data_IF_292344434314
#
_entry.id   IF_292344434314
#
_cell.length_a   1.000
_cell.length_b   1.000
_cell.length_c   1.000
_cell.angle_alpha   90.00
_cell.angle_beta   90.00
_cell.angle_gamma   90.00
#
_symmetry.space_group_name_H-M   'P 1'
#
loop_
_entity.id
_entity.type
_entity.pdbx_description
1 polymer ?
#
# COMPACT_ATOMS: atom_id res chain seq x y z
N UNK A 1 -24.80 -0.68 16.18
CA UNK A 1 -23.54 0.17 15.95
C UNK A 1 -23.75 0.12 14.15
N UNK A 2 -22.97 0.96 14.11
CA UNK A 2 -22.94 1.69 12.52
C UNK A 2 -21.53 1.81 12.16
N UNK A 3 -21.05 1.55 11.02
CA UNK A 3 -19.78 1.46 10.32
C UNK A 3 -19.58 2.94 9.41
N UNK A 4 -18.63 4.05 9.52
CA UNK A 4 -18.66 4.74 8.52
C UNK A 4 -17.92 4.17 7.25
N UNK A 5 -18.46 4.38 6.10
CA UNK A 5 -17.79 3.98 4.76
C UNK A 5 -16.65 4.65 4.35
N UNK A 6 -15.82 5.09 3.74
CA UNK A 6 -14.89 6.06 3.03
C UNK A 6 -15.64 7.12 2.56
N UNK A 7 -16.51 6.54 1.82
CA UNK A 7 -17.63 8.28 1.21
C UNK A 7 -18.42 8.88 2.29
N UNK A 8 -18.71 8.41 3.31
CA UNK A 8 -18.92 9.02 4.36
C UNK A 8 -20.55 8.31 4.97
N UNK A 9 -20.90 7.79 4.18
CA UNK A 9 -21.80 7.28 4.69
C UNK A 9 -22.05 6.00 5.31
N UNK A 10 -23.18 5.95 6.31
CA UNK A 10 -23.43 4.86 7.36
C UNK A 10 -24.47 4.17 7.00
N UNK A 11 -23.11 2.65 7.59
CA UNK A 11 -23.98 1.14 7.58
C UNK A 11 -24.23 0.48 8.68
N UNK A 12 -25.16 -0.27 8.61
CA UNK A 12 -25.09 -1.84 9.87
C UNK A 12 -24.15 -1.97 9.96
N UNK A 13 -23.56 -2.86 10.95
CA UNK A 13 -22.83 -3.41 11.45
C UNK A 13 -23.20 -5.17 10.92
N UNK A 14 -22.73 -5.62 9.83
CA UNK A 14 -22.86 -6.77 9.16
C UNK A 14 -21.47 -7.92 9.60
N UNK A 15 -21.65 -9.02 10.35
CA UNK A 15 -20.87 -9.75 10.25
C UNK A 15 -20.29 -10.35 9.55
N UNK A 16 -21.44 -11.13 8.57
CA UNK A 16 -21.28 -12.13 7.59
C UNK A 16 -20.18 -10.78 6.21
N UNK A 17 -20.63 -9.66 6.38
CA UNK A 17 -19.43 -8.34 5.52
C UNK A 17 -18.31 -8.94 5.77
N UNK A 18 -17.85 -9.07 7.40
CA UNK A 18 -16.60 -8.34 7.50
C UNK A 18 -15.60 -9.90 7.77
N UNK A 19 -16.53 -10.97 7.89
CA UNK A 19 -16.43 -12.40 7.38
C UNK A 19 -15.83 -12.39 5.79
N UNK A 20 -16.62 -12.06 5.32
CA UNK A 20 -16.70 -12.56 3.54
C UNK A 20 -15.52 -12.07 2.96
N UNK A 21 -15.48 -10.21 3.94
CA UNK A 21 -14.28 -9.94 3.21
C UNK A 21 -12.91 -10.44 3.55
N UNK A 22 -12.57 -10.45 4.58
CA UNK A 22 -11.35 -11.80 5.55
C UNK A 22 -11.21 -13.22 4.44
N UNK A 23 -12.32 -13.80 4.09
CA UNK A 23 -12.33 -15.19 4.16
C UNK A 23 -11.60 -15.07 2.60
N UNK A 24 -12.33 -13.46 1.66
CA UNK A 24 -11.70 -13.77 0.10
C UNK A 24 -9.90 -13.43 0.10
N UNK A 25 -9.24 -13.22 1.43
CA UNK A 25 -8.02 -12.96 1.39
C UNK A 25 -7.14 -13.89 2.20
N UNK A 26 -8.25 -15.19 2.27
CA UNK A 26 -7.69 -16.63 2.78
C UNK A 26 -7.05 -17.59 1.54
N UNK A 27 -7.14 -17.10 0.35
CA UNK A 27 -6.64 -17.70 -1.24
C UNK A 27 -5.61 -18.34 -0.72
N UNK A 28 -5.22 -19.97 -0.77
CA UNK A 28 -3.84 -20.40 -0.57
C UNK A 28 -3.81 -20.30 0.81
N UNK A 29 -4.22 -19.91 1.74
CA UNK A 29 -3.29 -19.96 3.34
C UNK A 29 -3.76 -21.40 3.59
N UNK A 30 -3.12 -21.87 4.55
CA UNK A 30 -3.44 -23.19 5.43
C UNK A 30 -4.46 -23.34 5.96
N UNK A 31 -5.62 -24.13 6.40
CA UNK A 31 -7.32 -24.45 6.70
C UNK A 31 -7.07 -24.19 7.81
N UNK A 32 -5.93 -24.29 8.78
CA UNK A 32 -5.70 -23.61 10.09
C UNK A 32 -6.23 -22.34 10.29
N UNK A 33 -5.93 -21.68 9.40
CA UNK A 33 -6.44 -20.12 9.56
C UNK A 33 -7.91 -20.00 9.01
N UNK A 34 -8.34 -19.51 10.21
CA UNK A 34 -9.62 -19.07 10.23
C UNK A 34 -10.36 -17.88 10.11
N UNK A 35 -10.85 -17.35 8.93
CA UNK A 35 -11.37 -16.06 8.62
C UNK A 35 -12.42 -15.63 10.04
N UNK A 36 -13.44 -16.75 10.42
CA UNK A 36 -14.30 -16.43 11.12
C UNK A 36 -14.32 -16.10 12.43
N UNK A 37 -12.90 -16.96 13.12
CA UNK A 37 -12.29 -16.75 14.34
C UNK A 37 -11.80 -15.30 14.17
N UNK A 38 -10.97 -14.83 13.20
CA UNK A 38 -10.80 -13.43 13.24
C UNK A 38 -11.76 -12.40 13.29
N UNK A 39 -13.20 -12.81 12.44
CA UNK A 39 -14.29 -11.49 12.48
C UNK A 39 -14.74 -11.89 13.58
N UNK A 40 -14.93 -12.77 14.39
CA UNK A 40 -15.43 -12.68 16.14
C UNK A 40 -14.25 -11.69 17.40
N UNK A 41 -13.04 -12.23 16.52
CA UNK A 41 -12.60 -11.16 17.93
C UNK A 41 -12.78 -9.52 17.42
N UNK A 42 -12.56 -9.02 16.11
CA UNK A 42 -12.72 -7.75 15.60
C UNK A 42 -13.74 -6.94 15.78
N UNK A 43 -15.27 -8.05 16.22
CA UNK A 43 -15.89 -7.23 16.56
C UNK A 43 -16.36 -6.94 18.16
N UNK A 44 -16.05 -8.28 19.02
CA UNK A 44 -15.22 -7.35 20.34
C UNK A 44 -14.48 -6.44 20.22
N UNK A 45 -13.69 -6.02 19.68
CA UNK A 45 -13.08 -3.92 19.50
C UNK A 45 -14.23 -3.24 18.72
N UNK A 46 -15.09 -3.25 18.28
CA UNK A 46 -16.24 -2.54 17.54
C UNK A 46 -16.43 -1.13 18.29
N UNK A 47 -16.71 -0.02 18.27
CA UNK A 47 -17.53 0.77 18.70
C UNK A 47 -18.32 1.52 17.50
N UNK A 48 -19.55 1.95 17.82
CA UNK A 48 -20.21 2.82 17.34
C UNK A 48 -19.66 3.92 16.42
N UNK A 49 -19.68 4.01 14.97
CA UNK A 49 -19.16 4.77 14.40
C UNK A 49 -17.54 4.63 13.95
N UNK A 50 -17.42 3.77 13.94
CA UNK A 50 -16.27 3.23 13.32
C UNK A 50 -15.85 3.19 12.17
N UNK A 51 -14.54 3.49 11.71
CA UNK A 51 -14.29 4.05 10.08
C UNK A 51 -14.58 2.32 9.29
N UNK A 52 -14.80 2.22 8.19
CA UNK A 52 -14.30 0.77 7.49
C UNK A 52 -13.00 1.18 7.37
N UNK A 53 -11.98 1.78 7.11
CA UNK A 53 -10.46 1.72 7.02
C UNK A 53 -10.02 1.60 8.70
N UNK A 54 -10.65 2.40 9.46
CA UNK A 54 -10.18 1.81 10.88
C UNK A 54 -10.70 0.09 11.59
N UNK A 55 -11.31 -0.59 10.71
CA UNK A 55 -12.28 -2.13 11.06
C UNK A 55 -11.21 -2.51 10.25
N UNK A 56 -10.61 -2.38 8.95
CA UNK A 56 -9.56 -2.91 8.15
C UNK A 56 -8.32 -2.85 8.86
N UNK A 57 -7.92 -2.09 9.89
CA UNK A 57 -6.40 -1.74 10.66
C UNK A 57 -6.57 -2.87 11.83
N UNK A 58 -7.89 -2.90 12.54
CA UNK A 58 -8.25 -3.82 13.49
C UNK A 58 -7.93 -5.40 13.31
N UNK A 59 -8.80 -5.53 11.85
CA UNK A 59 -8.70 -7.16 11.26
C UNK A 59 -7.26 -7.21 11.24
N UNK A 60 -6.50 -6.51 10.74
CA UNK A 60 -5.01 -6.67 9.99
C UNK A 60 -4.01 -7.32 11.43
N UNK A 61 -4.47 -6.17 12.64
CA UNK A 61 -3.99 -6.35 13.76
C UNK A 61 -4.13 -7.58 14.78
N UNK A 62 -6.00 -7.46 14.71
CA UNK A 62 -6.16 -9.04 15.13
C UNK A 62 -5.75 -10.29 14.52
N UNK A 63 -5.41 -10.29 13.45
CA UNK A 63 -4.92 -11.40 11.91
C UNK A 63 -2.98 -11.66 12.69
N UNK A 64 -2.61 -10.47 12.69
CA UNK A 64 -1.54 -10.65 13.13
C UNK A 64 -0.79 -11.38 14.84
N UNK A 65 -1.87 -10.69 15.52
CA UNK A 65 -1.47 -11.59 16.80
C UNK A 65 -1.42 -13.20 16.89
N UNK A 66 -2.81 -13.50 15.73
CA UNK A 66 -3.25 -14.93 15.54
C UNK A 66 -1.90 -16.09 14.90
N UNK A 67 -0.90 -14.96 14.41
CA UNK A 67 0.75 -15.70 14.16
C UNK A 67 0.53 -16.74 15.15
N UNK A 68 1.08 -16.81 16.38
CA UNK A 68 1.09 -17.58 17.35
C UNK A 68 0.79 -18.53 17.16
N UNK A 69 -0.43 -18.45 16.56
CA UNK A 69 -1.62 -19.98 16.20
C UNK A 69 -0.94 -20.96 14.81
N UNK A 70 -0.68 -20.00 13.95
CA UNK A 70 -0.05 -20.90 12.79
C UNK A 70 0.05 -19.56 11.67
N UNK A 71 2.09 -19.44 11.30
CA UNK A 71 2.22 -18.14 10.58
C UNK A 71 1.58 -17.71 9.66
N UNK A 72 0.54 -18.37 8.77
CA UNK A 72 0.02 -17.82 7.50
C UNK A 72 -0.98 -16.97 8.29
N UNK A 73 -1.68 -16.69 9.69
CA UNK A 73 -2.01 -15.39 9.77
C UNK A 73 -1.26 -13.70 9.73
N UNK A 74 0.00 -14.33 9.77
CA UNK A 74 0.41 -13.05 9.25
C UNK A 74 0.63 -12.39 7.78
N UNK A 75 0.21 -13.62 6.90
CA UNK A 75 0.19 -13.34 4.91
C UNK A 75 -1.51 -12.90 5.60
N UNK A 76 -2.47 -13.64 5.95
CA UNK A 76 -3.59 -13.06 6.01
C UNK A 76 -3.78 -11.51 6.53
N UNK A 77 -3.02 -11.46 7.84
CA UNK A 77 -2.73 -9.81 8.19
C UNK A 77 -1.97 -8.75 7.28
N UNK A 78 -1.03 -9.21 6.39
CA UNK A 78 -0.29 -8.30 5.66
C UNK A 78 -1.29 -8.33 4.32
N UNK A 79 -2.32 -8.95 3.58
CA UNK A 79 -3.45 -9.06 2.99
C UNK A 79 -4.45 -7.98 3.00
N UNK A 80 -4.73 -8.31 4.32
CA UNK A 80 -5.89 -7.21 5.17
C UNK A 80 -5.22 -5.57 5.01
N UNK A 81 -4.22 -5.61 5.57
CA UNK A 81 -3.53 -4.26 5.54
C UNK A 81 -3.25 -3.39 4.32
N UNK A 82 -2.72 -4.21 3.15
CA UNK A 82 -2.35 -4.13 1.70
C UNK A 82 -3.67 -3.65 0.89
N UNK A 83 -5.01 -4.27 1.07
CA UNK A 83 -6.09 -4.48 0.95
C UNK A 83 -6.56 -3.15 1.44
N UNK A 84 -6.66 -2.93 2.69
CA UNK A 84 -7.11 -1.22 3.41
C UNK A 84 -6.23 -0.43 2.52
N UNK A 85 -4.77 -0.26 2.46
CA UNK A 85 -3.68 0.75 1.27
C UNK A 85 -4.42 0.63 0.07
N UNK A 86 -4.58 -0.22 -0.52
CA UNK A 86 -5.41 -0.07 -1.94
C UNK A 86 -6.57 0.74 -1.78
N UNK A 87 -7.65 0.75 -1.23
CA UNK A 87 -8.71 0.98 -1.27
C UNK A 87 -8.46 2.85 -0.90
N UNK A 88 -7.60 3.43 -0.03
CA UNK A 88 -7.18 4.47 0.47
C UNK A 88 -6.26 5.21 -0.78
N UNK A 89 -5.34 4.61 -1.57
CA UNK A 89 -4.87 5.18 -2.34
C UNK A 89 -5.18 5.31 -3.81
N UNK A 90 -4.95 6.22 -4.63
CA UNK A 90 -4.98 5.82 -6.36
C UNK A 90 -4.65 4.67 -6.67
N UNK A 91 -5.11 3.58 -7.68
CA UNK A 91 -4.37 2.67 -8.23
C UNK A 91 -3.63 3.14 -9.62
N UNK A 92 -3.39 4.15 -10.44
CA UNK A 92 -2.88 4.94 -11.29
C UNK A 92 -1.86 5.56 -10.95
N UNK A 93 -0.52 4.39 -10.73
CA UNK A 93 0.32 5.12 -10.72
C UNK A 93 0.90 6.58 -11.38
N UNK A 94 0.58 6.86 -12.80
CA UNK A 94 1.25 7.85 -13.17
C UNK A 94 0.46 9.35 -12.50
N UNK A 95 -1.12 8.53 -12.14
CA UNK A 95 -1.64 10.21 -11.61
C UNK A 95 -0.76 10.55 -9.98
N UNK A 96 -0.62 9.26 -9.30
CA UNK A 96 0.06 9.56 -8.07
C UNK A 96 1.09 10.34 -7.68
N UNK A 97 2.10 10.01 -9.30
CA UNK A 97 3.19 10.74 -9.34
C UNK A 97 3.02 12.14 -9.45
N UNK A 98 2.01 12.33 -10.39
CA UNK A 98 1.90 13.81 -11.00
C UNK A 98 1.46 14.35 -9.13
N UNK A 99 0.87 13.70 -8.72
CA UNK A 99 -0.40 14.24 -7.48
C UNK A 99 1.22 14.94 -6.55
N UNK A 100 2.08 13.83 -6.32
CA UNK A 100 3.32 14.22 -5.69
C UNK A 100 4.39 15.45 -6.50
N UNK A 101 4.39 15.20 -7.41
CA UNK A 101 4.97 16.63 -8.04
C UNK A 101 4.55 18.19 -7.77
N UNK A 102 2.80 18.14 -7.88
CA UNK A 102 2.69 18.95 -8.40
C UNK A 102 2.44 19.55 -6.34
N UNK A 103 2.36 18.82 -5.51
CA UNK A 103 2.58 18.57 -4.05
C UNK A 103 2.88 20.58 -3.57
N UNK A 104 1.57 21.06 -3.30
CA UNK A 104 1.78 22.50 -2.31
C UNK A 104 1.86 21.99 -0.37
N UNK A 105 2.77 22.86 -0.21
CA UNK A 105 2.79 22.84 1.41
C UNK A 105 1.52 23.26 1.90
N UNK A 106 0.84 22.48 2.99
CA UNK A 106 -0.76 24.10 3.22
C UNK A 106 -0.32 24.70 4.13
N UNK A 107 0.78 24.33 4.93
CA UNK A 107 1.15 25.42 6.00
C UNK A 107 1.63 26.83 5.45
N UNK A 108 2.29 26.47 4.32
CA UNK A 108 3.26 27.96 3.64
C UNK A 108 2.69 28.17 2.27
N UNK A 109 2.37 27.91 1.97
CA UNK A 109 1.24 28.01 0.52
C UNK A 109 2.26 27.60 -1.01
N UNK A 110 3.79 26.78 -0.68
CA UNK A 110 4.53 26.93 -1.22
C UNK A 110 4.60 25.50 -2.08
N UNK A 111 5.39 25.24 -3.13
CA UNK A 111 5.30 24.16 -3.93
C UNK A 111 6.48 23.33 -3.04
N UNK A 112 6.21 21.81 -2.71
CA UNK A 112 7.01 21.47 -2.12
C UNK A 112 6.95 19.43 -2.75
N UNK A 113 7.90 20.14 -4.24
CA UNK A 113 7.33 18.44 -5.25
C UNK A 113 8.22 17.34 -4.17
N UNK A 114 7.43 16.38 -4.26
CA UNK A 114 8.16 15.19 -3.51
C UNK A 114 9.13 14.45 -5.06
N UNK A 115 8.70 14.89 -6.15
CA UNK A 115 9.23 13.97 -7.17
C UNK A 115 10.47 15.32 -7.91
N UNK A 116 11.36 14.75 -8.39
CA UNK A 116 12.05 15.32 -9.28
C UNK A 116 11.61 15.55 -11.04
N UNK A 117 11.91 17.01 -11.09
CA UNK A 117 11.16 17.36 -12.50
C UNK A 117 12.06 16.54 -13.75
N UNK A 118 12.71 15.98 -13.56
CA UNK A 118 13.61 15.02 -14.32
C UNK A 118 12.46 13.52 -14.67
N UNK A 119 12.17 13.14 -13.21
CA UNK A 119 11.82 11.58 -13.32
C UNK A 119 9.98 11.92 -13.52
N UNK A 120 9.45 13.01 -13.06
CA UNK A 120 8.39 13.57 -13.32
C UNK A 120 8.29 13.66 -14.93
N UNK A 121 8.71 14.12 -15.87
CA UNK A 121 9.01 13.88 -17.29
C UNK A 121 8.63 12.74 -17.46
N UNK A 122 9.90 12.18 -17.66
CA UNK A 122 9.88 10.49 -17.92
C UNK A 122 8.69 9.71 -17.83
N UNK A 123 8.24 10.03 -16.40
CA UNK A 123 6.89 8.81 -16.24
C UNK A 123 5.77 9.28 -16.81
N UNK A 124 5.62 11.12 -17.07
CA UNK A 124 4.20 10.97 -18.10
C UNK A 124 4.64 10.93 -19.41
N UNK A 125 5.90 11.31 -19.92
CA UNK A 125 5.71 11.00 -21.44
C UNK A 125 5.63 9.39 -21.72
N UNK A 126 6.04 8.39 -20.50
CA UNK A 126 5.65 6.88 -20.52
C UNK A 126 4.46 5.94 -19.48
N UNK A 127 3.78 7.26 -19.34
CA UNK A 127 2.63 7.02 -18.21
C UNK A 127 1.83 5.67 -19.12
N UNK A 128 1.28 5.60 -20.22
CA UNK A 128 0.32 4.33 -20.03
C UNK A 128 1.38 2.77 -20.25
N UNK A 129 2.89 3.06 -20.72
CA UNK A 129 3.53 2.06 -20.63
C UNK A 129 4.01 1.64 -19.35
N UNK A 130 4.02 2.76 -18.37
CA UNK A 130 5.17 2.64 -16.71
C UNK A 130 3.79 2.20 -16.41
N UNK A 131 2.39 2.07 -15.96
CA UNK A 131 0.89 1.80 -15.38
C UNK A 131 0.62 0.20 -16.43
N UNK A 132 1.09 0.01 -17.04
CA UNK A 132 0.84 -1.36 -17.95
C UNK A 132 1.45 -2.77 -17.20
N UNK A 133 2.77 -2.26 -16.93
CA UNK A 133 4.03 -2.84 -16.14
C UNK A 133 3.75 -3.07 -14.70
N UNK A 134 3.08 -2.39 -14.28
CA UNK A 134 2.78 -2.83 -12.86
C UNK A 134 1.82 -3.62 -12.38
N UNK A 135 2.64 -4.43 -11.11
CA UNK A 135 1.67 -6.04 -10.96
C UNK A 135 1.44 -5.34 -9.55
N UNK A 136 -0.26 -5.00 -9.17
CA UNK A 136 -0.20 -4.52 -8.20
C UNK A 136 -0.41 -5.66 -7.12
N UNK A 137 -0.54 -7.47 -7.76
CA UNK A 137 -0.66 -8.45 -7.22
C UNK A 137 0.54 -8.32 -6.17
N UNK A 138 1.38 -8.26 -6.53
CA UNK A 138 2.68 -8.54 -5.84
C UNK A 138 2.77 -7.86 -4.39
N UNK A 139 2.17 -7.00 -4.36
CA UNK A 139 1.89 -6.49 -3.08
C UNK A 139 1.70 -7.46 -1.70
N UNK A 140 0.64 -8.19 -2.23
CA UNK A 140 0.28 -9.08 -0.78
C UNK A 140 1.09 -10.70 -1.16
N UNK A 141 2.65 -10.53 -1.64
CA UNK A 141 3.88 -11.19 -1.15
C UNK A 141 4.02 -11.09 -0.47
N UNK A 142 4.17 -9.63 0.51
CA UNK A 142 4.52 -9.06 1.99
C UNK A 142 3.79 -9.46 2.59
N UNK A 143 5.09 -9.58 3.86
CA UNK A 143 4.49 -10.34 5.46
C UNK A 143 3.93 -9.01 6.14
N UNK A 144 3.39 -9.23 7.35
CA UNK A 144 2.60 -7.96 8.09
C UNK A 144 4.06 -6.81 8.39
N UNK A 145 4.86 -7.60 8.79
CA UNK A 145 5.87 -6.82 9.58
C UNK A 145 6.61 -5.92 8.60
N UNK A 146 7.20 -6.59 7.42
CA UNK A 146 7.42 -6.11 6.36
C UNK A 146 7.10 -4.89 5.69
N UNK A 147 5.23 -5.55 5.62
CA UNK A 147 4.57 -4.10 4.71
C UNK A 147 4.44 -2.91 5.90
N UNK A 148 4.15 -3.16 7.30
CA UNK A 148 4.12 -2.48 8.15
C UNK A 148 6.01 -1.43 8.59
N UNK A 149 6.56 -1.76 8.50
CA UNK A 149 8.15 -1.41 8.37
C UNK A 149 7.88 -0.12 6.82
N UNK A 150 7.02 -0.59 5.41
CA UNK A 150 7.18 -0.19 4.54
C UNK A 150 6.21 1.33 4.67
N UNK A 151 4.96 0.79 5.18
CA UNK A 151 3.65 1.88 5.63
C UNK A 151 4.30 2.79 6.15
N UNK A 152 5.17 2.80 7.82
CA UNK A 152 5.40 3.49 8.72
C UNK A 152 6.41 4.72 7.78
N UNK A 153 7.71 4.03 7.26
CA UNK A 153 8.94 5.08 6.94
C UNK A 153 9.22 5.01 5.23
N UNK A 154 9.25 4.16 4.23
CA UNK A 154 9.21 4.06 3.04
C UNK A 154 8.10 5.10 1.62
N UNK A 155 7.02 4.83 2.20
CA UNK A 155 5.58 4.60 1.33
C UNK A 155 5.75 6.83 1.47
N UNK A 156 5.89 7.37 -0.02
CA UNK A 156 5.53 8.74 0.07
C UNK A 156 4.07 9.31 0.53
N UNK A 157 4.77 10.33 1.39
CA UNK A 157 2.71 10.78 2.01
C UNK A 157 2.62 12.30 1.63
N UNK A 158 0.94 12.15 1.35
CA UNK A 158 0.85 14.18 0.61
C UNK A 158 -0.22 14.28 2.10
N UNK A 159 0.26 15.58 2.93
CA UNK A 159 -0.67 15.85 4.23
C UNK A 159 -0.64 14.86 4.98
N UNK A 160 0.32 14.21 5.57
CA UNK A 160 0.71 12.86 6.56
C UNK A 160 -0.19 12.00 6.38
N UNK A 161 -1.08 11.44 5.30
CA UNK A 161 -1.34 10.51 4.33
C UNK A 161 -1.13 9.68 3.07
N UNK A 162 -0.54 8.31 3.33
CA UNK A 162 0.50 7.76 2.49
C UNK A 162 -0.86 7.37 1.05
N UNK A 163 0.07 8.26 0.16
CA UNK A 163 -0.06 8.16 -1.19
C UNK A 163 -0.02 7.02 -2.21
N UNK A 164 1.31 6.58 -1.79
CA UNK A 164 2.15 5.66 -2.49
C UNK A 164 1.58 3.91 -2.30
N UNK A 165 1.99 3.35 -3.08
CA UNK A 165 1.35 1.97 -2.97
C UNK A 165 2.78 1.49 -2.84
N UNK A 166 3.60 0.01 -2.11
CA UNK A 166 4.76 -0.79 -2.48
C UNK A 166 5.32 -0.66 -3.77
N UNK A 167 4.22 -1.18 -4.77
CA UNK A 167 4.66 -1.14 -6.34
C UNK A 167 4.93 0.24 -6.87
N UNK A 168 4.36 1.16 -6.23
CA UNK A 168 4.56 2.56 -7.04
C UNK A 168 5.76 3.07 -6.63
N UNK A 169 6.38 2.75 -4.92
CA UNK A 169 7.67 3.34 -4.55
C UNK A 169 8.48 2.62 -5.80
N UNK A 170 8.67 1.13 -5.90
CA UNK A 170 9.42 0.19 -6.33
C UNK A 170 9.71 0.66 -7.88
N UNK A 171 8.39 1.21 -8.36
CA UNK A 171 8.47 1.95 -10.22
C UNK A 171 9.34 3.17 -9.99
N UNK A 172 8.73 4.03 -9.00
CA UNK A 172 9.67 4.98 -9.00
C UNK A 172 11.15 4.82 -8.98
N UNK A 173 11.28 3.94 -7.94
CA UNK A 173 12.74 4.27 -7.57
C UNK A 173 13.44 3.45 -8.95
N UNK A 174 12.91 2.58 -9.66
CA UNK A 174 13.39 2.36 -10.87
C UNK A 174 13.83 3.57 -11.88
N UNK A 175 12.69 4.27 -11.89
CA UNK A 175 12.42 5.36 -13.28
C UNK A 175 13.41 6.16 -12.67
N UNK A 176 13.85 6.58 -11.31
CA UNK A 176 14.86 7.39 -10.85
C UNK A 176 16.28 6.95 -10.54
N UNK A 177 16.19 5.69 -11.10
CA UNK A 177 17.74 5.46 -11.32
C UNK A 177 18.04 5.15 -13.10
N UNK A 178 16.94 4.73 -13.69
CA UNK A 178 17.13 4.37 -15.37
C UNK A 178 16.73 5.41 -16.23
N UNK A 179 16.12 6.81 -15.46
CA UNK A 179 15.60 7.34 -15.73
C UNK A 179 14.82 7.11 -17.80
N UNK A 180 15.14 7.58 -18.69
CA UNK A 180 14.59 7.49 -20.48
C UNK A 180 15.17 5.72 -20.40
N UNK A 181 15.38 5.03 -20.12
CA UNK A 181 16.28 3.79 -20.40
C UNK A 181 15.23 2.39 -19.59
N UNK A 182 14.31 2.77 -20.49
CA UNK A 182 12.92 2.09 -19.84
C UNK A 182 12.84 0.41 -20.04
N UNK A 183 14.28 -0.42 -20.91
CA UNK A 183 14.25 -1.76 -20.46
C UNK A 183 14.93 -1.92 -18.99
N UNK A 184 15.88 -1.01 -18.79
CA UNK A 184 16.62 -1.23 -17.48
C UNK A 184 15.47 -0.70 -16.08
N UNK A 185 14.15 -0.11 -16.46
CA UNK A 185 13.40 0.47 -15.71
C UNK A 185 12.38 -0.75 -15.13
N UNK A 186 11.78 -1.68 -16.26
CA UNK A 186 11.47 -2.80 -15.91
C UNK A 186 11.98 -3.96 -15.16
N UNK A 187 13.05 -3.84 -15.92
CA UNK A 187 14.10 -5.62 -15.43
C UNK A 187 14.37 -5.37 -13.71
N UNK A 188 14.73 -3.66 -13.54
CA UNK A 188 14.85 -3.21 -12.29
C UNK A 188 13.19 -3.79 -11.18
N UNK A 189 12.61 -2.83 -11.96
CA UNK A 189 11.27 -3.41 -11.27
C UNK A 189 10.89 -4.95 -10.89
N UNK A 190 10.88 -5.21 -11.76
CA UNK A 190 10.49 -7.05 -11.79
C UNK A 190 11.51 -7.85 -10.66
N UNK A 191 12.77 -7.40 -10.81
CA UNK A 191 13.56 -8.22 -9.89
C UNK A 191 13.15 -7.65 -8.63
N UNK A 192 12.90 -6.55 -8.11
CA UNK A 192 13.14 -5.93 -6.84
C UNK A 192 11.06 -6.25 -6.54
N UNK A 193 10.13 -6.19 -7.02
CA UNK A 193 8.64 -6.33 -7.03
C UNK A 193 8.75 -8.11 -6.82
N UNK A 194 9.70 -8.91 -7.54
CA UNK A 194 9.58 -10.42 -7.00
C UNK A 194 10.49 -10.42 -6.03
N UNK A 195 11.31 -9.75 -5.21
CA UNK A 195 12.19 -9.91 -4.20
C UNK A 195 13.44 -10.51 -4.90
N UNK A 196 14.18 -10.73 -5.79
CA UNK A 196 15.22 -11.27 -5.90
C UNK A 196 16.28 -10.29 -5.49
N UNK A 197 16.25 -9.02 -5.07
CA UNK A 197 17.09 -8.00 -4.29
C UNK A 197 16.19 -6.68 -4.31
N UNK A 198 16.78 -6.41 -3.18
CA UNK A 198 16.25 -4.49 -2.77
C UNK A 198 17.68 -3.44 -2.61
N UNK A 199 17.30 -2.56 -3.36
CA UNK A 199 18.14 -1.50 -3.06
C UNK A 199 18.61 -1.30 -1.18
N UNK A 200 19.66 -0.35 -0.98
CA UNK A 200 19.90 -0.26 0.67
C UNK A 200 18.55 0.95 0.48
N UNK A 201 18.64 1.74 1.80
CA UNK A 201 17.49 2.35 2.57
C UNK A 201 17.48 3.60 1.63
N UNK A 202 18.81 4.54 1.70
CA UNK A 202 18.78 5.41 1.43
C UNK A 202 18.59 5.39 -0.37
N UNK A 203 18.58 4.79 -1.16
CA UNK A 203 18.05 4.69 -2.38
C UNK A 203 16.32 4.68 -2.47
N UNK A 204 16.11 3.75 -1.63
CA UNK A 204 14.10 3.29 -1.70
C UNK A 204 13.62 4.48 -1.17
N UNK A 205 14.65 5.75 -0.36
CA UNK A 205 13.70 6.50 0.22
C UNK A 205 13.89 8.01 -1.07
N UNK A 206 15.53 8.30 -1.92
CA UNK A 206 15.62 9.45 -2.11
C UNK A 206 15.53 8.74 -3.61
N UNK A 207 15.70 8.05 -4.32
CA UNK A 207 15.14 7.84 -5.83
C UNK A 207 14.10 8.56 -6.38
N UNK A 208 14.57 9.12 -7.48
CA UNK A 208 13.27 10.14 -8.17
C UNK A 208 12.97 11.34 -7.18
N UNK A 209 13.46 11.39 -5.81
CA UNK A 209 12.93 12.83 -5.10
C UNK A 209 14.59 13.97 -5.90
N UNK A 210 13.96 15.07 -5.73
CA UNK A 210 14.30 16.39 -6.20
C UNK A 210 15.72 16.40 -5.74
N UNK A 211 16.13 15.68 -4.97
CA UNK A 211 17.44 15.90 -3.69
C UNK A 211 17.46 14.59 -3.77
N UNK A 212 18.08 13.74 -4.30
CA UNK A 212 18.91 12.20 -4.17
C UNK A 212 19.99 12.20 -3.23
N UNK A 213 20.24 11.87 -2.18
CA UNK A 213 21.04 11.35 -1.45
C UNK A 213 22.27 10.10 -1.29
#
# INVERSE_FOLDING_TARGET
>A
MYVVKRDGHKEPVMFDKITDRIKKLCYGLNDLVDAVKVAMRVIEGLYDGVSTSELDNLAAETAASMTIAHPDYAQLAARIAISNLHKNTNKSFSETMNEMYHYVNPRNGQKAPLLSDEVHKVIMENAEFLNSHIIYNRDFNYDYFGFKTLERSYLLKINGKIVERPQHMLMRVSVGIHLNDLESVIETYDLMSKKFFTHATPTLFNAGTPKPQ
#
